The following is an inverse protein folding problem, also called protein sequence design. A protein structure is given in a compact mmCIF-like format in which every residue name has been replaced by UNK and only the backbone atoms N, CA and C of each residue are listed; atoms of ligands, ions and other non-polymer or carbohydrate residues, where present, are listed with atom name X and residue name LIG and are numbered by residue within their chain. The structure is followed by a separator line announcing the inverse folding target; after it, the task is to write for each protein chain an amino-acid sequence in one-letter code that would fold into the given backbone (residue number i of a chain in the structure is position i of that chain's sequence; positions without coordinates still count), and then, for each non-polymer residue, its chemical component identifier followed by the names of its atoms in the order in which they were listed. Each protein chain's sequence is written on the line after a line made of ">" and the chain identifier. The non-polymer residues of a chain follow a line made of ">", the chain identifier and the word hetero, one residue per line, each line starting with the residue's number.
data_IF_541543327271
#
_entry.id   IF_541543327271
#
_cell.length_a   1.000
_cell.length_b   1.000
_cell.length_c   1.000
_cell.angle_alpha   90.00
_cell.angle_beta   90.00
_cell.angle_gamma   90.00
#
_symmetry.space_group_name_H-M   'P 1'
#
loop_
_entity.id
_entity.type
_entity.pdbx_description
1 polymer ?
#
# COMPACT_ATOMS: atom_id res chain seq x y z
N UNK A 1 -24.20 3.27 24.49
CA UNK A 1 -24.22 4.52 24.09
C UNK A 1 -23.78 4.85 23.16
N UNK A 2 -24.10 4.91 21.95
CA UNK A 2 -23.87 5.00 20.78
C UNK A 2 -23.01 6.82 20.16
N UNK A 3 -22.34 7.13 20.02
CA UNK A 3 -21.82 8.46 19.47
C UNK A 3 -21.32 8.19 18.37
N UNK A 4 -22.17 8.48 17.63
CA UNK A 4 -22.06 9.09 16.16
C UNK A 4 -20.89 10.37 16.05
N UNK A 5 -19.51 10.21 15.16
CA UNK A 5 -19.12 11.43 14.96
C UNK A 5 -19.21 11.48 13.46
N UNK A 6 -19.97 12.52 13.12
CA UNK A 6 -19.99 13.12 11.68
C UNK A 6 -18.79 13.61 10.97
N UNK A 7 -18.62 13.55 9.69
CA UNK A 7 -17.20 14.25 8.70
C UNK A 7 -17.11 15.96 9.08
N UNK A 8 -16.17 16.31 8.74
CA UNK A 8 -16.32 17.71 7.82
C UNK A 8 -14.75 17.45 7.09
N UNK A 9 -15.52 17.81 5.75
CA UNK A 9 -14.77 18.19 4.55
C UNK A 9 -14.37 19.97 4.57
N UNK A 10 -13.66 20.12 3.89
CA UNK A 10 -13.26 21.45 3.13
C UNK A 10 -12.45 21.26 1.78
N UNK A 11 -13.95 21.85 0.91
CA UNK A 11 -13.21 22.38 -0.35
C UNK A 11 -13.09 23.58 -0.98
N UNK A 12 -12.15 24.34 -1.68
CA UNK A 12 -12.75 25.33 -2.27
C UNK A 12 -12.00 24.95 -3.44
N UNK A 13 -12.83 25.74 -4.60
CA UNK A 13 -12.27 25.58 -5.86
C UNK A 13 -11.21 26.77 -6.59
N UNK A 14 -10.82 26.43 -7.42
CA UNK A 14 -10.39 27.85 -9.18
C UNK A 14 -10.94 27.14 -9.81
N UNK A 15 -11.84 27.80 -10.58
CA UNK A 15 -12.25 27.75 -11.60
C UNK A 15 -10.80 28.18 -13.21
N UNK A 16 -10.63 27.37 -13.88
CA UNK A 16 -9.58 27.85 -14.90
C UNK A 16 -10.45 27.20 -16.55
N UNK A 17 -11.14 28.52 -17.16
CA UNK A 17 -11.55 28.21 -18.31
C UNK A 17 -9.94 27.81 -19.39
N UNK A 18 -10.48 27.44 -20.15
CA UNK A 18 -9.71 27.16 -21.63
C UNK A 18 -10.04 26.04 -22.28
N UNK A 19 -10.16 27.18 -23.12
CA UNK A 19 -10.97 27.04 -24.65
C UNK A 19 -9.91 25.88 -25.80
N UNK A 20 -10.36 24.59 -26.29
CA UNK A 20 -9.50 24.14 -27.43
C UNK A 20 -9.89 23.11 -28.24
N UNK A 21 -10.34 23.99 -29.35
CA UNK A 21 -11.33 23.01 -30.46
C UNK A 21 -10.41 22.55 -31.32
N UNK A 22 -9.93 20.95 -31.38
CA UNK A 22 -9.56 20.51 -32.48
C UNK A 22 -10.41 19.54 -33.30
N UNK A 23 -10.84 19.47 -34.87
CA UNK A 23 -11.39 18.16 -35.45
C UNK A 23 -11.01 17.34 -35.29
N UNK A 24 -11.84 15.78 -35.24
CA UNK A 24 -11.72 14.75 -35.59
C UNK A 24 -12.37 14.66 -36.89
N UNK A 25 -11.78 13.80 -37.70
CA UNK A 25 -12.28 13.49 -38.56
C UNK A 25 -12.68 11.74 -38.40
N UNK A 26 -14.03 11.86 -39.13
CA UNK A 26 -14.77 10.26 -39.05
C UNK A 26 -14.29 9.82 -40.54
N UNK A 27 -14.09 8.30 -40.75
CA UNK A 27 -14.39 7.13 -41.71
C UNK A 27 -13.59 6.80 -42.36
N UNK A 28 -13.28 5.12 -41.83
CA UNK A 28 -12.98 4.51 -42.83
C UNK A 28 -13.52 3.03 -42.66
N UNK A 29 -14.49 2.92 -42.85
CA UNK A 29 -15.23 1.25 -43.08
C UNK A 29 -15.03 0.00 -44.06
N UNK A 30 -14.18 -0.28 -42.64
CA UNK A 30 -13.57 -1.77 -43.61
C UNK A 30 -14.43 -3.02 -43.74
N UNK A 31 -15.24 -2.90 -45.35
CA UNK A 31 -16.19 -3.84 -45.73
C UNK A 31 -15.28 -5.58 -45.74
N UNK A 32 -15.61 -6.60 -44.77
CA UNK A 32 -15.35 -7.89 -44.76
C UNK A 32 -16.38 -8.53 -45.89
N UNK A 33 -15.61 -9.04 -46.93
CA UNK A 33 -16.20 -10.06 -47.57
C UNK A 33 -17.04 -11.99 -46.98
N UNK A 34 -18.29 -11.75 -47.16
CA UNK A 34 -18.19 -13.45 -46.49
C UNK A 34 -18.23 -14.11 -47.96
N UNK A 35 -17.69 -15.74 -47.66
CA UNK A 35 -17.95 -16.65 -48.58
C UNK A 35 -18.87 -17.40 -47.97
N UNK A 36 -19.87 -17.67 -48.74
CA UNK A 36 -21.05 -18.85 -48.82
C UNK A 36 -20.41 -20.14 -49.67
N UNK A 37 -20.27 -20.90 -48.60
CA UNK A 37 -20.62 -22.65 -49.33
C UNK A 37 -20.70 -23.78 -47.78
N UNK A 38 -21.68 -24.41 -47.95
CA UNK A 38 -22.02 -25.48 -48.72
C UNK A 38 -22.20 -26.70 -47.56
N UNK A 39 -23.76 -27.24 -48.02
CA UNK A 39 -24.10 -28.05 -47.26
C UNK A 39 -22.77 -29.78 -47.01
N UNK A 40 -22.72 -30.50 -46.01
CA UNK A 40 -22.83 -31.48 -45.68
C UNK A 40 -23.19 -32.32 -44.48
N UNK A 41 -24.27 -33.44 -44.42
CA UNK A 41 -23.97 -33.70 -43.00
C UNK A 41 -23.05 -35.27 -42.99
N UNK A 42 -22.42 -35.42 -41.44
CA UNK A 42 -22.23 -36.81 -41.19
C UNK A 42 -21.76 -36.69 -39.71
N UNK A 43 -22.53 -37.54 -38.99
CA UNK A 43 -22.57 -38.51 -37.81
C UNK A 43 -20.89 -39.05 -37.38
N UNK A 44 -20.32 -38.27 -36.19
CA UNK A 44 -19.68 -38.86 -35.33
C UNK A 44 -19.27 -38.84 -33.94
N UNK A 45 -19.89 -39.75 -33.07
CA UNK A 45 -19.94 -39.34 -31.45
C UNK A 45 -17.89 -39.70 -31.32
N UNK A 46 -17.45 -38.82 -31.12
CA UNK A 46 -15.99 -39.27 -30.50
C UNK A 46 -15.95 -38.75 -29.10
N UNK A 47 -15.45 -39.06 -28.22
CA UNK A 47 -15.08 -38.79 -26.23
C UNK A 47 -14.78 -37.78 -26.23
N UNK A 48 -15.31 -36.99 -25.17
CA UNK A 48 -15.14 -35.68 -24.63
C UNK A 48 -13.25 -35.74 -24.33
N UNK A 49 -12.31 -34.80 -25.47
CA UNK A 49 -11.16 -34.51 -24.44
C UNK A 49 -11.82 -33.12 -24.21
N UNK A 50 -11.95 -33.17 -23.03
CA UNK A 50 -11.68 -31.88 -22.26
C UNK A 50 -10.35 -31.20 -22.74
N UNK A 51 -10.45 -29.93 -23.19
CA UNK A 51 -9.42 -29.32 -23.33
C UNK A 51 -9.20 -28.20 -22.29
N UNK A 52 -8.41 -28.71 -21.49
CA UNK A 52 -7.65 -28.07 -20.57
C UNK A 52 -7.48 -26.57 -21.34
N UNK A 53 -8.65 -25.53 -20.83
CA UNK A 53 -7.95 -24.58 -21.07
C UNK A 53 -7.42 -23.78 -20.12
N UNK A 54 -5.62 -23.90 -20.22
CA UNK A 54 -4.94 -22.76 -19.84
C UNK A 54 -4.96 -21.89 -20.07
N UNK A 55 -5.83 -21.18 -19.27
CA UNK A 55 -5.83 -19.75 -18.93
C UNK A 55 -4.39 -19.34 -18.80
N UNK A 56 -3.82 -19.19 -20.16
CA UNK A 56 -2.97 -17.92 -20.32
C UNK A 56 -2.12 -17.30 -19.13
N UNK A 57 -1.21 -17.24 -18.08
CA UNK A 57 -1.53 -16.07 -16.69
C UNK A 57 -1.53 -14.87 -17.68
N UNK A 58 -2.64 -14.56 -17.34
CA UNK A 58 -2.42 -13.26 -17.91
C UNK A 58 -1.70 -12.06 -16.97
N UNK A 59 -0.90 -11.72 -17.97
CA UNK A 59 0.37 -10.44 -17.57
C UNK A 59 -0.64 -9.56 -17.08
N UNK A 60 -0.07 -9.55 -15.44
CA UNK A 60 -0.96 -8.72 -14.75
C UNK A 60 -1.31 -7.56 -15.21
N UNK A 61 -2.22 -7.01 -14.68
CA UNK A 61 -2.76 -5.24 -15.10
C UNK A 61 -1.52 -4.55 -13.87
N UNK A 62 -0.79 -3.89 -14.58
CA UNK A 62 0.81 -3.35 -14.14
C UNK A 62 0.01 -2.27 -13.22
N UNK A 63 -0.91 -2.18 -12.46
CA UNK A 63 -1.36 -1.13 -12.10
C UNK A 63 -1.69 -1.27 -10.20
N UNK A 64 -1.04 -1.24 -9.38
CA UNK A 64 -1.16 -0.41 -8.27
C UNK A 64 -2.47 0.33 -8.01
N UNK A 65 -2.99 -0.15 -7.27
CA UNK A 65 -3.97 1.26 -7.17
C UNK A 65 -3.41 2.22 -6.43
N UNK A 66 -3.87 3.52 -5.96
CA UNK A 66 -3.45 4.73 -5.25
C UNK A 66 -3.53 4.29 -3.57
N UNK A 67 -2.43 4.77 -2.99
CA UNK A 67 -3.12 4.30 -1.51
C UNK A 67 -4.54 5.15 -1.03
N UNK A 68 -5.34 4.88 -0.34
CA UNK A 68 -6.71 5.32 0.37
C UNK A 68 -6.02 7.00 0.23
N UNK A 69 -7.02 7.63 0.14
CA UNK A 69 -6.87 9.60 0.75
C UNK A 69 -6.58 9.46 2.03
N UNK A 70 -7.15 9.26 2.95
CA UNK A 70 -7.18 8.85 4.21
C UNK A 70 -7.05 7.80 4.62
N UNK A 71 -5.92 7.61 5.44
CA UNK A 71 -6.18 6.35 6.60
C UNK A 71 -6.27 6.52 8.06
N UNK A 72 -6.71 5.63 9.26
CA UNK A 72 -6.82 5.70 10.03
C UNK A 72 -6.08 4.75 10.82
N UNK A 73 -5.16 4.15 12.12
CA UNK A 73 -4.40 3.30 12.34
C UNK A 73 -5.06 4.08 14.08
N UNK A 74 -5.19 3.04 14.71
CA UNK A 74 -5.47 3.65 16.54
C UNK A 74 -4.49 2.46 17.23
N UNK A 75 -3.71 3.16 18.18
CA UNK A 75 -3.01 2.00 19.19
C UNK A 75 -4.21 1.12 19.84
N UNK A 76 -3.42 -0.01 20.63
CA UNK A 76 -4.16 -1.27 21.11
C UNK A 76 -5.01 -0.48 22.26
N UNK A 77 -4.92 0.15 23.10
CA UNK A 77 -5.27 0.85 24.27
C UNK A 77 -6.41 1.74 23.62
N UNK A 78 -6.28 2.78 22.46
CA UNK A 78 -6.94 3.88 21.54
C UNK A 78 -6.34 4.66 22.21
N UNK A 79 -4.92 5.40 22.65
CA UNK A 79 -4.91 6.79 23.40
C UNK A 79 -3.62 7.35 21.74
N UNK A 80 -3.45 7.01 21.11
CA UNK A 80 -2.67 7.38 20.41
C UNK A 80 -3.47 7.19 18.97
N UNK A 81 -3.86 8.11 17.68
CA UNK A 81 -4.39 7.69 16.69
C UNK A 81 -3.14 8.62 15.43
N UNK A 82 -3.17 7.64 14.67
CA UNK A 82 -2.27 8.01 13.30
C UNK A 82 -2.93 8.49 11.88
N UNK A 83 -2.85 9.87 11.81
CA UNK A 83 -3.76 9.73 10.41
C UNK A 83 -2.70 9.99 9.42
N UNK A 84 -2.57 8.78 7.79
CA UNK A 84 -2.41 9.29 7.17
C UNK A 84 -2.83 9.68 5.86
N UNK A 85 -2.26 11.02 5.27
CA UNK A 85 -3.03 12.13 4.53
C UNK A 85 -2.68 11.72 2.72
N UNK A 86 -3.20 11.37 1.86
CA UNK A 86 -2.46 11.51 0.99
C UNK A 86 -2.72 13.00 -0.12
N UNK A 87 -1.51 13.70 -0.07
CA UNK A 87 -2.03 15.28 -0.58
C UNK A 87 -1.02 15.46 -1.98
N UNK A 88 -1.52 16.73 -2.42
CA UNK A 88 -0.41 17.61 -3.36
C UNK A 88 -0.08 18.43 -2.43
N UNK A 89 1.93 18.12 -2.62
CA UNK A 89 2.71 19.00 -1.58
C UNK A 89 2.76 20.78 -2.88
N UNK A 90 3.36 21.68 -2.22
CA UNK A 90 3.25 23.08 -2.99
C UNK A 90 3.99 22.84 -4.52
N UNK A 91 4.95 21.65 -4.40
CA UNK A 91 5.29 21.19 -6.27
C UNK A 91 3.81 20.72 -6.80
N UNK A 92 2.77 19.74 -6.29
CA UNK A 92 2.21 19.25 -6.96
C UNK A 92 2.41 18.02 -7.25
N UNK A 93 3.13 17.45 -6.25
CA UNK A 93 3.47 16.07 -6.04
C UNK A 93 2.94 15.18 -4.94
N UNK A 94 2.71 14.36 -5.22
CA UNK A 94 1.50 13.53 -4.60
C UNK A 94 2.54 12.86 -3.43
N UNK A 95 2.30 13.61 -1.77
CA UNK A 95 3.18 13.16 -0.61
C UNK A 95 2.16 12.38 0.08
N UNK A 96 2.38 11.39 0.97
CA UNK A 96 1.63 11.43 2.73
C UNK A 96 2.22 11.98 3.34
N UNK A 97 1.30 13.42 4.34
CA UNK A 97 1.61 13.51 5.57
C UNK A 97 0.92 12.40 6.35
N UNK A 98 1.77 12.21 7.49
CA UNK A 98 1.79 11.80 8.79
C UNK A 98 1.29 12.78 10.08
N UNK A 99 -0.22 12.60 10.56
CA UNK A 99 0.11 12.80 11.45
C UNK A 99 -0.09 12.39 13.06
N UNK A 100 0.28 12.40 14.26
CA UNK A 100 0.03 11.54 15.60
C UNK A 100 -0.85 12.69 15.95
N UNK A 101 -1.89 11.68 16.99
CA UNK A 101 -2.78 12.76 17.65
C UNK A 101 -3.10 11.77 18.90
N UNK A 102 -2.85 12.53 20.66
CA UNK A 102 -3.25 12.07 21.28
C UNK A 102 -4.58 12.24 21.91
N UNK A 103 -5.42 11.06 22.66
CA UNK A 103 -6.26 11.71 23.27
C UNK A 103 -5.85 11.86 24.72
N UNK A 104 -6.75 13.00 24.78
CA UNK A 104 -6.64 13.20 26.48
C UNK A 104 -8.02 13.63 27.00
N UNK A 105 -8.32 12.74 27.77
CA UNK A 105 -10.06 12.88 28.41
C UNK A 105 -10.53 12.96 27.10
N UNK A 106 -11.59 14.04 26.66
CA UNK A 106 -12.63 14.09 25.71
C UNK A 106 -12.20 14.76 24.29
N UNK A 107 -10.81 14.99 23.91
CA UNK A 107 -10.28 15.31 23.23
C UNK A 107 -9.20 14.97 22.85
N UNK A 108 -8.94 15.27 21.30
CA UNK A 108 -7.71 14.52 20.59
C UNK A 108 -6.77 15.45 20.26
N UNK A 109 -5.59 15.79 20.62
CA UNK A 109 -4.58 16.37 20.39
C UNK A 109 -3.21 16.07 19.45
N UNK A 110 -3.36 17.39 18.38
CA UNK A 110 -2.06 16.93 17.42
C UNK A 110 -0.94 16.68 18.54
N UNK A 111 -0.02 15.79 18.54
CA UNK A 111 1.32 15.86 19.11
C UNK A 111 2.32 16.34 18.32
N UNK A 112 1.98 15.57 16.63
CA UNK A 112 2.88 16.25 15.46
C UNK A 112 2.31 15.77 13.82
N UNK A 113 2.85 16.29 13.23
CA UNK A 113 2.71 16.25 11.91
C UNK A 113 4.08 16.51 10.66
N UNK A 114 3.87 15.62 9.87
CA UNK A 114 5.46 15.71 8.68
C UNK A 114 5.08 14.84 7.38
N UNK A 115 5.15 15.51 6.56
CA UNK A 115 5.56 15.30 5.38
C UNK A 115 6.55 13.86 5.23
N UNK A 116 5.63 12.75 4.96
CA UNK A 116 6.88 11.67 4.66
C UNK A 116 7.90 11.63 3.53
N UNK A 117 8.65 10.89 3.34
CA UNK A 117 9.64 11.01 2.47
C UNK A 117 9.36 9.80 1.73
N UNK A 118 8.87 8.91 1.79
CA UNK A 118 8.17 7.98 0.75
C UNK A 118 7.51 8.38 -0.45
N UNK A 119 7.54 7.76 -1.61
CA UNK A 119 6.56 8.65 -2.91
C UNK A 119 5.30 8.63 -2.39
N UNK A 120 4.73 7.50 -1.94
CA UNK A 120 2.98 7.69 -1.87
C UNK A 120 2.57 7.47 -0.59
N UNK A 121 3.41 7.24 0.34
CA UNK A 121 3.13 6.71 1.88
C UNK A 121 3.93 5.53 2.20
N UNK A 122 3.54 4.48 3.01
CA UNK A 122 4.01 3.48 3.57
C UNK A 122 3.14 2.61 3.19
N UNK A 123 3.44 1.49 2.57
CA UNK A 123 2.09 0.63 2.42
C UNK A 123 1.82 0.19 3.65
N UNK A 124 1.88 -0.11 4.80
CA UNK A 124 1.57 -0.45 6.11
C UNK A 124 1.97 0.85 7.37
N UNK A 125 1.08 0.91 8.71
CA UNK A 125 1.47 1.62 9.61
C UNK A 125 0.87 1.52 10.51
N UNK A 126 1.34 1.23 12.16
CA UNK A 126 1.41 0.82 12.90
C UNK A 126 1.76 1.98 14.34
N UNK A 127 1.19 1.92 15.43
CA UNK A 127 1.61 3.20 15.93
C UNK A 127 1.22 2.47 17.95
N UNK A 128 2.15 2.22 18.53
CA UNK A 128 1.67 1.44 20.10
C UNK A 128 1.16 2.47 20.99
N UNK A 129 1.14 1.89 22.19
CA UNK A 129 0.39 2.58 23.11
C UNK A 129 1.55 3.61 23.63
N UNK A 130 2.73 3.87 23.44
CA UNK A 130 3.91 4.59 23.72
C UNK A 130 3.75 5.82 22.55
N UNK A 131 2.59 5.60 21.92
CA UNK A 131 2.54 6.78 20.45
C UNK A 131 3.86 6.75 19.72
N UNK A 132 4.59 5.57 19.97
CA UNK A 132 5.77 4.92 18.45
C UNK A 132 5.09 4.24 17.37
N UNK A 133 5.29 5.23 15.97
CA UNK A 133 5.30 4.84 15.16
C UNK A 133 6.02 3.72 14.01
N UNK A 134 5.18 2.69 13.37
CA UNK A 134 6.40 2.29 12.50
C UNK A 134 5.58 1.69 11.22
N UNK A 135 6.15 2.31 10.01
CA UNK A 135 5.61 2.49 8.72
C UNK A 135 6.29 1.74 8.01
N UNK A 136 5.58 0.59 7.32
CA UNK A 136 6.19 -0.47 6.77
C UNK A 136 5.85 -0.06 5.13
N UNK A 137 7.37 -0.19 4.39
CA UNK A 137 7.23 -0.38 2.87
C UNK A 137 6.80 0.75 2.27
N UNK A 138 7.08 0.81 0.86
CA UNK A 138 6.90 1.93 -0.10
C UNK A 138 5.66 1.45 -0.51
N UNK A 139 4.59 1.98 -0.88
CA UNK A 139 3.39 1.68 -2.00
C UNK A 139 3.68 0.57 -3.26
N UNK A 140 4.25 1.26 -3.38
CA UNK A 140 5.15 1.14 -4.86
C UNK A 140 5.67 -0.08 -5.51
N UNK A 141 5.96 -1.17 -4.41
CA UNK A 141 6.54 -2.30 -4.76
C UNK A 141 7.97 -1.88 -5.37
N UNK A 142 8.53 -1.41 -5.21
CA UNK A 142 9.95 -1.41 -5.04
C UNK A 142 10.69 -1.68 -3.73
N UNK A 143 12.36 -2.16 -4.09
CA UNK A 143 13.15 -2.14 -3.50
C UNK A 143 13.45 -0.79 -2.69
N UNK A 144 12.85 -0.57 -1.22
CA UNK A 144 13.32 0.58 -0.24
C UNK A 144 13.97 0.54 0.26
N UNK A 145 14.93 2.02 0.21
CA UNK A 145 15.90 2.19 1.37
C UNK A 145 14.98 2.82 2.37
N UNK A 146 13.65 2.75 2.45
CA UNK A 146 12.38 2.76 3.89
C UNK A 146 11.67 1.70 3.88
N UNK A 147 11.79 0.26 3.89
CA UNK A 147 11.21 -0.25 4.05
C UNK A 147 10.71 -1.08 5.02
N UNK A 148 11.51 -0.13 6.27
CA UNK A 148 10.75 -0.23 7.72
C UNK A 148 11.46 1.64 8.18
N UNK A 149 10.44 1.93 9.06
CA UNK A 149 10.72 3.01 9.22
C UNK A 149 10.39 3.32 10.85
N UNK A 150 10.83 3.77 11.46
CA UNK A 150 10.50 3.82 13.11
C UNK A 150 10.46 5.38 13.59
N UNK A 151 9.22 6.10 13.80
CA UNK A 151 9.32 7.33 14.40
C UNK A 151 8.84 7.59 16.19
N UNK A 152 9.41 8.41 16.72
CA UNK A 152 9.14 8.42 18.16
C UNK A 152 7.75 9.34 18.41
N UNK A 153 7.68 9.64 19.49
CA UNK A 153 6.55 10.32 19.95
C UNK A 153 6.57 11.64 19.40
N UNK A 154 7.69 12.14 19.19
CA UNK A 154 8.57 13.50 18.99
C UNK A 154 8.67 13.84 17.65
N UNK A 155 7.90 12.95 16.59
CA UNK A 155 7.67 12.66 15.49
C UNK A 155 9.29 12.52 14.61
N UNK A 156 10.21 12.62 15.81
CA UNK A 156 11.87 11.94 14.98
C UNK A 156 11.89 10.48 14.43
N UNK A 157 12.50 10.20 13.10
CA UNK A 157 12.69 9.32 12.98
C UNK A 157 13.66 8.57 14.11
N UNK A 158 13.52 7.39 14.38
CA UNK A 158 14.25 7.07 15.40
C UNK A 158 15.21 5.50 14.78
N UNK A 159 15.08 5.03 13.83
CA UNK A 159 15.38 4.00 13.14
C UNK A 159 14.73 4.28 11.64
N UNK A 160 15.47 3.44 10.81
CA UNK A 160 14.85 3.22 9.62
C UNK A 160 16.11 2.51 8.64
N UNK A 161 15.10 1.11 8.14
CA UNK A 161 16.00 -0.17 7.12
C UNK A 161 15.37 -0.08 6.31
N UNK A 162 16.16 -0.59 5.44
CA UNK A 162 16.04 -0.50 3.87
C UNK A 162 16.00 -2.57 3.83
N UNK A 163 15.36 -2.29 2.38
CA UNK A 163 14.57 -3.75 1.91
C UNK A 163 16.46 -4.62 1.98
N UNK A 164 17.59 -3.92 1.54
CA UNK A 164 18.75 -4.79 2.12
C UNK A 164 19.43 -4.88 3.39
N UNK A 165 19.19 -4.52 4.53
CA UNK A 165 18.92 -4.58 5.71
C UNK A 165 18.14 -5.57 6.35
N UNK A 166 17.03 -6.18 5.69
CA UNK A 166 15.88 -7.11 5.80
C UNK A 166 16.59 -8.14 5.12
N UNK A 167 17.23 -8.19 4.27
CA UNK A 167 17.96 -9.32 3.23
C UNK A 167 19.50 -9.87 3.68
N UNK A 168 19.95 -8.90 5.09
CA UNK A 168 21.02 -8.99 5.67
C UNK A 168 20.34 -10.09 6.85
N UNK A 169 19.50 -9.56 7.68
CA UNK A 169 18.82 -10.20 8.81
C UNK A 169 18.34 -11.44 8.81
N UNK A 170 17.34 -11.48 7.41
CA UNK A 170 17.45 -13.05 7.07
C UNK A 170 18.06 -13.68 6.73
N UNK A 171 19.37 -13.31 6.02
CA UNK A 171 20.58 -14.04 5.73
C UNK A 171 20.25 -15.06 4.25
N UNK A 172 18.67 -14.77 3.67
CA UNK A 172 18.28 -14.81 2.78
C UNK A 172 18.61 -14.41 1.46
N UNK A 173 18.71 -14.58 0.04
CA UNK A 173 18.53 -13.90 -1.20
C UNK A 173 17.35 -12.84 -1.59
N UNK A 174 18.10 -11.72 -2.07
CA UNK A 174 16.80 -10.63 -2.65
C UNK A 174 15.69 -11.44 -3.06
N UNK A 175 15.74 -12.61 -4.17
CA UNK A 175 14.91 -13.19 -4.77
C UNK A 175 14.10 -13.94 -3.95
N UNK A 176 14.64 -15.07 -3.02
CA UNK A 176 14.15 -15.51 -2.07
C UNK A 176 12.89 -15.14 -0.85
N UNK A 177 13.30 -13.60 -0.52
CA UNK A 177 12.74 -12.74 0.01
C UNK A 177 11.67 -12.03 -0.46
N UNK A 178 11.93 -11.87 -2.23
CA UNK A 178 10.37 -11.43 -2.96
C UNK A 178 9.46 -12.04 -3.35
N UNK A 179 10.19 -13.84 -3.68
CA UNK A 179 9.31 -14.52 -3.81
C UNK A 179 8.32 -15.34 -3.06
N UNK A 180 8.42 -14.90 -1.50
CA UNK A 180 7.47 -15.39 -0.74
C UNK A 180 6.41 -13.96 -0.06
N UNK A 181 7.28 -12.75 -0.64
CA UNK A 181 5.80 -11.45 -0.20
C UNK A 181 4.49 -11.86 -0.88
N UNK A 182 4.25 -11.47 0.23
CA UNK A 182 2.13 -11.73 -0.29
C UNK A 182 2.05 -10.28 -0.33
N UNK A 183 2.65 -9.10 0.19
CA UNK A 183 2.06 -7.57 0.08
C UNK A 183 3.25 -6.77 0.06
N UNK A 184 3.35 -5.71 -1.13
CA UNK A 184 4.40 -4.83 -0.99
C UNK A 184 5.76 -6.03 -1.92
N UNK A 185 6.73 -4.92 -1.55
CA UNK A 185 8.15 -6.21 -1.80
C UNK A 185 8.61 -6.84 -1.16
N UNK A 186 8.26 -6.87 -0.11
CA UNK A 186 8.78 -8.12 0.99
C UNK A 186 7.95 -8.70 2.43
N UNK A 187 6.72 -7.70 2.26
CA UNK A 187 6.24 -8.21 3.35
C UNK A 187 5.31 -9.49 3.21
N UNK A 188 5.42 -10.74 3.92
CA UNK A 188 4.76 -11.78 3.87
C UNK A 188 3.01 -12.42 4.65
N UNK A 189 2.97 -11.17 5.26
CA UNK A 189 1.76 -11.08 5.94
C UNK A 189 1.84 -9.73 6.74
N UNK A 190 0.99 -9.78 7.30
CA UNK A 190 0.19 -8.72 8.63
C UNK A 190 1.40 -8.65 9.44
N UNK A 191 1.87 -7.77 10.22
CA UNK A 191 2.54 -7.81 11.01
C UNK A 191 1.64 -7.19 12.27
N UNK A 192 2.31 -7.87 13.17
CA UNK A 192 1.36 -7.81 15.10
C UNK A 192 1.99 -7.03 15.58
N UNK A 193 1.62 -6.33 16.73
CA UNK A 193 2.45 -5.66 18.43
C UNK A 193 2.07 -6.90 19.08
N UNK A 194 3.34 -6.89 19.86
CA UNK A 194 2.97 -7.87 20.97
C UNK A 194 2.53 -6.86 22.27
N UNK A 195 2.21 -7.93 23.06
CA UNK A 195 0.63 -7.53 24.24
C UNK A 195 1.45 -6.33 25.04
N UNK A 196 3.10 -6.23 25.33
CA UNK A 196 3.50 -5.06 25.58
C UNK A 196 3.79 -3.68 25.04
N UNK A 197 3.80 -3.94 23.56
CA UNK A 197 3.49 -2.56 22.87
C UNK A 197 5.47 -2.15 22.72
N UNK A 198 6.09 -2.90 23.20
CA UNK A 198 7.59 -3.03 23.01
C UNK A 198 8.48 -3.93 21.57
N UNK A 199 7.83 -4.60 21.43
CA UNK A 199 7.74 -5.56 20.09
C UNK A 199 6.86 -5.71 18.45
N UNK A 200 7.07 -5.72 18.14
CA UNK A 200 6.61 -6.00 16.75
C UNK A 200 7.25 -7.13 16.21
N UNK A 201 6.35 -8.10 15.63
CA UNK A 201 6.40 -9.17 14.39
C UNK A 201 5.94 -9.21 13.68
N UNK A 202 7.08 -9.35 12.46
CA UNK A 202 6.86 -8.85 10.77
C UNK A 202 7.11 -10.10 9.97
N UNK A 203 6.15 -10.73 9.36
CA UNK A 203 6.11 -11.94 8.83
C UNK A 203 6.76 -11.82 7.36
N UNK A 204 7.70 -12.02 6.85
CA UNK A 204 8.87 -11.49 6.01
C UNK A 204 9.77 -13.14 5.61
N UNK A 205 9.80 -13.48 4.68
CA UNK A 205 11.15 -14.63 4.04
C UNK A 205 10.82 -15.60 4.87
N UNK A 206 9.61 -16.39 5.00
CA UNK A 206 8.92 -17.35 5.55
C UNK A 206 9.34 -17.49 7.05
N UNK A 207 9.72 -16.16 7.59
CA UNK A 207 9.56 -16.66 8.78
C UNK A 207 8.94 -15.44 9.97
N UNK A 208 9.84 -14.81 10.77
CA UNK A 208 9.33 -13.60 11.35
C UNK A 208 10.05 -12.70 11.96
N UNK A 209 10.59 -11.86 11.11
CA UNK A 209 11.47 -10.53 11.69
C UNK A 209 10.66 -10.19 12.69
N UNK A 210 11.67 -9.95 13.97
CA UNK A 210 11.06 -9.27 15.16
C UNK A 210 11.73 -7.66 14.75
N UNK A 211 11.33 -6.48 15.48
CA UNK A 211 11.66 -5.16 15.61
C UNK A 211 11.12 -4.95 16.98
N UNK A 212 12.71 -4.39 18.01
CA UNK A 212 12.38 -3.67 18.90
C UNK A 212 12.21 -2.78 18.90
N UNK A 213 11.03 -1.76 19.52
CA UNK A 213 10.60 -0.65 19.02
C UNK A 213 11.28 0.63 20.12
N UNK A 214 12.24 0.36 21.27
CA UNK A 214 13.01 1.03 22.39
C UNK A 214 14.10 1.51 21.37
N UNK A 215 14.40 0.41 20.42
CA UNK A 215 16.33 0.56 19.78
C UNK A 215 15.64 0.78 18.49
N UNK A 216 15.15 0.43 17.69
CA UNK A 216 14.57 0.00 16.24
C UNK A 216 15.41 -1.12 15.72
N UNK A 217 16.44 -1.97 16.59
CA UNK A 217 17.02 -2.97 16.53
C UNK A 217 16.34 -4.01 15.89
N UNK A 218 16.56 -5.12 14.60
CA UNK A 218 16.23 -6.43 13.94
C UNK A 218 16.48 -6.92 13.98
N UNK A 219 16.12 -8.40 14.68
CA UNK A 219 15.95 -9.61 14.36
C UNK A 219 15.21 -11.02 13.57
N UNK A 220 15.87 -12.27 13.33
CA UNK A 220 14.69 -13.13 12.87
C UNK A 220 14.95 -14.20 13.00
#
# INVERSE_FOLDING_TARGET
>A
MAVLISWLLVAQGVMVTVNGSIPFSETARATIPQPSLGLVSNWATLPGFALLSQSLPVLGQDSIPHPPLLRHETSPAGNYHLILMLGKDEAGTQRTTASLFETLGDRCQQVWSHTLPHSYGPRLALVNDAGTVVLLDEWINVASPRAIVMMGLDGEVMAQHSFDDIVEVTGQSRAAVVDQAAQGFWLSGSPEMDLTGDRMTIPAAGGQLSLDLATGEMGF
#
